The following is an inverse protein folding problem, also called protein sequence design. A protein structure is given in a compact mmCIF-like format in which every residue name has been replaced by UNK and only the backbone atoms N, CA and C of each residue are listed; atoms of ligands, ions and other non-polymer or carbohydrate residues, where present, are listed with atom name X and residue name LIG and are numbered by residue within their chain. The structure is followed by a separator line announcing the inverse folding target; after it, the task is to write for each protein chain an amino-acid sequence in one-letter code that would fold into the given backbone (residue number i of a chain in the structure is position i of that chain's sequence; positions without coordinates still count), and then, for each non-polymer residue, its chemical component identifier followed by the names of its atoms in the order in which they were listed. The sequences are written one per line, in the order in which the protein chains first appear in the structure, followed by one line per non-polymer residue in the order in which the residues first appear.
data_IF_069608938583
#
_entry.id   IF_069608938583
#
_cell.length_a   1.000
_cell.length_b   1.000
_cell.length_c   1.000
_cell.angle_alpha   90.00
_cell.angle_beta   90.00
_cell.angle_gamma   90.00
#
_symmetry.space_group_name_H-M   'P 1'
#
loop_
_entity.id
_entity.type
_entity.pdbx_description
1 polymer ?
#
# COMPACT_ATOMS: atom_id res chain seq x y z
N UNK A 1 29.43 38.05 -1.46
CA UNK A 1 29.50 36.70 -1.28
C UNK A 1 27.83 36.92 -2.13
N UNK A 2 28.10 36.04 -2.96
CA UNK A 2 26.74 35.88 -3.77
C UNK A 2 25.95 34.35 -3.03
N UNK A 3 25.24 34.48 -1.90
CA UNK A 3 24.61 33.37 -1.38
C UNK A 3 22.87 33.77 -1.10
N UNK A 4 21.95 34.06 -1.41
CA UNK A 4 20.60 34.52 -1.15
C UNK A 4 20.12 33.83 -2.33
N UNK A 5 20.63 34.65 -3.78
CA UNK A 5 19.79 33.83 -4.97
C UNK A 5 19.58 32.59 -5.54
N UNK A 6 20.49 31.85 -5.24
CA UNK A 6 20.52 30.32 -5.23
C UNK A 6 19.42 29.56 -4.85
N UNK A 7 19.42 29.67 -3.66
CA UNK A 7 18.32 29.17 -2.67
C UNK A 7 17.25 30.16 -3.32
N UNK A 8 16.79 30.96 -3.22
CA UNK A 8 15.64 31.66 -3.83
C UNK A 8 14.93 30.35 -5.20
N UNK A 9 15.98 30.42 -5.82
CA UNK A 9 15.56 30.15 -7.58
C UNK A 9 15.41 28.46 -7.16
N UNK A 10 16.02 27.15 -6.06
CA UNK A 10 15.89 26.53 -5.52
C UNK A 10 14.44 26.27 -5.44
N UNK A 11 14.39 27.26 -4.63
CA UNK A 11 12.85 26.97 -3.86
C UNK A 11 11.79 26.93 -4.32
N UNK A 12 11.80 28.21 -5.35
CA UNK A 12 10.67 28.08 -6.62
C UNK A 12 10.76 27.25 -7.49
N UNK A 13 11.73 26.60 -7.75
CA UNK A 13 11.53 25.30 -8.55
C UNK A 13 11.38 24.01 -8.17
N UNK A 14 11.39 24.19 -6.83
CA UNK A 14 11.06 22.93 -5.75
C UNK A 14 9.48 23.15 -5.57
N UNK A 15 9.02 24.35 -5.43
CA UNK A 15 7.98 24.04 -4.84
C UNK A 15 6.77 24.25 -6.51
N UNK A 16 6.96 24.67 -7.92
CA UNK A 16 7.11 24.31 -8.89
C UNK A 16 6.58 22.85 -9.14
N UNK A 17 7.70 22.41 -8.87
CA UNK A 17 7.94 20.60 -9.36
C UNK A 17 6.60 19.59 -8.62
N UNK A 18 6.95 19.75 -7.27
CA UNK A 18 5.65 19.47 -5.89
C UNK A 18 4.29 20.08 -6.64
N UNK A 19 4.11 20.89 -7.26
CA UNK A 19 2.80 21.79 -7.50
C UNK A 19 2.08 20.79 -8.52
N UNK A 20 3.06 20.76 -9.88
CA UNK A 20 2.84 20.04 -10.91
C UNK A 20 2.77 18.35 -10.52
N UNK A 21 3.17 17.95 -9.77
CA UNK A 21 3.06 16.21 -9.10
C UNK A 21 1.56 16.15 -8.38
N UNK A 22 1.68 16.99 -8.23
CA UNK A 22 0.23 17.40 -7.11
C UNK A 22 -1.09 17.59 -8.44
N UNK A 23 -1.28 18.28 -8.91
CA UNK A 23 -1.65 18.98 -10.49
C UNK A 23 -2.58 17.13 -11.34
N UNK A 24 -1.24 16.59 -11.34
CA UNK A 24 -0.71 15.46 -11.97
C UNK A 24 -1.81 14.43 -11.33
N UNK A 25 -1.64 13.90 -9.86
CA UNK A 25 -2.73 13.22 -9.14
C UNK A 25 -3.57 13.55 -9.30
N UNK A 26 -4.10 14.73 -9.20
CA UNK A 26 -5.17 15.21 -8.63
C UNK A 26 -6.47 14.72 -10.20
N UNK A 27 -5.61 15.26 -11.49
CA UNK A 27 -6.14 14.74 -12.66
C UNK A 27 -5.93 13.43 -12.91
N UNK A 28 -5.56 12.29 -12.74
CA UNK A 28 -5.71 10.79 -12.28
C UNK A 28 -6.42 10.63 -11.76
N UNK A 29 -6.81 10.86 -10.14
CA UNK A 29 -7.45 10.76 -9.54
C UNK A 29 -9.33 10.67 -9.93
N UNK A 30 -9.31 11.77 -10.55
CA UNK A 30 -10.70 12.54 -11.10
C UNK A 30 -10.93 11.74 -12.05
N UNK A 31 -9.72 11.44 -13.22
CA UNK A 31 -10.11 10.62 -14.70
C UNK A 31 -10.25 9.27 -13.81
N UNK A 32 -9.99 8.38 -12.89
CA UNK A 32 -10.36 7.37 -12.15
C UNK A 32 -11.78 7.55 -11.71
N UNK A 33 -12.32 8.27 -10.79
CA UNK A 33 -13.63 8.49 -10.50
C UNK A 33 -14.51 8.60 -11.74
N UNK A 34 -14.12 9.07 -12.92
CA UNK A 34 -15.05 9.40 -14.19
C UNK A 34 -15.34 8.18 -15.19
N UNK A 35 -14.19 6.99 -14.47
CA UNK A 35 -14.04 5.55 -15.36
C UNK A 35 -13.26 5.65 -16.65
N UNK A 36 -12.56 6.97 -17.06
CA UNK A 36 -11.93 7.14 -17.77
C UNK A 36 -10.26 6.69 -18.04
N UNK A 37 -10.09 6.11 -17.44
CA UNK A 37 -8.46 4.90 -17.24
C UNK A 37 -8.67 3.70 -17.41
N UNK A 38 -8.00 3.55 -18.60
CA UNK A 38 -8.11 2.39 -19.21
C UNK A 38 -7.18 1.59 -18.31
N UNK A 39 -7.67 0.23 -17.92
CA UNK A 39 -6.93 -1.21 -17.22
C UNK A 39 -5.70 -1.62 -17.40
N UNK A 40 -5.23 -1.26 -18.63
CA UNK A 40 -3.84 -1.34 -19.36
C UNK A 40 -2.69 -0.07 -18.78
N UNK A 41 -1.98 -0.20 -17.84
CA UNK A 41 -0.57 0.62 -18.10
C UNK A 41 0.53 -0.15 -18.41
N UNK A 42 1.25 0.59 -19.28
CA UNK A 42 2.17 -0.22 -19.93
C UNK A 42 3.30 -0.51 -18.53
N UNK A 43 3.67 -1.31 -19.36
CA UNK A 43 4.75 -2.62 -18.21
C UNK A 43 5.89 -1.78 -17.58
N UNK A 44 6.08 -0.74 -18.11
CA UNK A 44 7.35 0.41 -17.47
C UNK A 44 6.59 1.15 -16.16
N UNK A 45 5.52 1.14 -15.92
CA UNK A 45 5.01 1.27 -14.55
C UNK A 45 4.08 0.54 -13.84
N UNK A 46 4.43 -0.12 -13.10
CA UNK A 46 3.23 -1.20 -12.38
C UNK A 46 2.58 -0.65 -11.12
N UNK A 47 3.35 0.26 -10.27
CA UNK A 47 2.68 1.09 -9.25
C UNK A 47 2.06 2.73 -9.97
N UNK A 48 1.02 2.87 -10.23
CA UNK A 48 0.32 3.92 -10.90
C UNK A 48 0.63 5.08 -9.83
N UNK A 49 -0.04 4.46 -8.74
CA UNK A 49 -0.29 5.87 -7.50
C UNK A 49 0.23 4.89 -6.24
N UNK A 50 1.52 5.51 -5.69
CA UNK A 50 2.19 5.23 -4.54
C UNK A 50 1.24 5.53 -3.60
N UNK A 51 1.14 5.27 -2.28
CA UNK A 51 0.09 5.32 -1.08
C UNK A 51 0.94 6.66 -0.70
N UNK A 52 0.04 7.68 -0.07
CA UNK A 52 0.11 9.28 0.38
C UNK A 52 -0.41 9.68 1.43
N UNK A 53 0.30 9.96 2.35
CA UNK A 53 -0.80 10.39 3.40
C UNK A 53 -1.03 12.17 3.39
N UNK A 54 -0.38 12.79 2.33
CA UNK A 54 -0.61 13.99 2.17
C UNK A 54 -1.65 14.53 1.30
N UNK A 55 -1.61 13.81 -0.12
CA UNK A 55 -2.37 13.79 -0.87
C UNK A 55 -3.54 12.97 -0.89
N UNK A 56 -4.17 13.07 -0.64
CA UNK A 56 -5.63 12.72 -0.33
C UNK A 56 -6.22 12.35 -1.63
N UNK A 57 -6.70 10.88 -1.91
CA UNK A 57 -7.71 10.18 -2.76
C UNK A 57 -8.94 10.77 -2.94
N UNK A 58 -9.40 10.64 -4.21
CA UNK A 58 -11.37 11.32 -3.73
C UNK A 58 -12.28 10.15 -3.12
N UNK A 59 -11.50 9.27 -3.60
CA UNK A 59 -12.52 7.70 -2.63
C UNK A 59 -11.80 7.06 -1.88
N UNK A 60 -12.24 7.08 -0.60
CA UNK A 60 -11.91 5.57 -0.16
C UNK A 60 -12.79 4.27 -0.25
N UNK A 61 -12.32 3.57 0.10
CA UNK A 61 -12.30 1.86 -0.58
C UNK A 61 -12.62 1.53 1.04
N UNK A 62 -13.55 0.63 1.03
CA UNK A 62 -13.69 -0.07 2.00
C UNK A 62 -13.06 -1.95 2.00
N UNK A 63 -12.45 -2.45 2.62
CA UNK A 63 -11.86 -3.63 2.42
C UNK A 63 -12.42 -4.62 2.29
N UNK A 64 -12.18 -5.86 1.88
CA UNK A 64 -12.56 -6.91 1.44
C UNK A 64 -11.72 -8.13 1.98
N UNK A 65 -12.26 -9.23 2.35
CA UNK A 65 -11.85 -10.71 2.79
C UNK A 65 -10.66 -10.74 1.85
N UNK A 66 -9.45 -10.52 2.14
CA UNK A 66 -8.02 -11.02 0.87
C UNK A 66 -7.53 -9.68 0.39
N UNK A 67 -8.15 -8.40 0.91
CA UNK A 67 -7.38 -7.35 0.27
C UNK A 67 -5.96 -6.86 1.01
N UNK A 68 -5.23 -6.59 -0.16
CA UNK A 68 -4.11 -6.46 0.54
C UNK A 68 -4.01 -5.06 0.77
N UNK A 69 -3.53 -4.78 1.97
CA UNK A 69 -3.33 -3.74 2.75
C UNK A 69 -1.43 -3.23 2.56
N UNK A 70 -1.37 -1.95 2.87
CA UNK A 70 -0.43 -1.20 3.11
C UNK A 70 -0.21 0.08 4.31
N UNK A 71 0.37 0.45 5.04
CA UNK A 71 0.62 1.79 6.05
C UNK A 71 2.22 1.67 5.96
N UNK A 72 2.38 3.37 6.38
CA UNK A 72 3.61 3.69 6.67
C UNK A 72 4.30 3.53 8.31
N UNK A 73 5.22 3.10 8.12
CA UNK A 73 6.53 3.51 9.63
C UNK A 73 7.12 4.24 9.71
N UNK A 74 7.44 5.03 10.30
CA UNK A 74 8.57 6.60 10.50
C UNK A 74 7.50 7.79 9.01
N UNK A 75 6.96 7.54 8.32
CA UNK A 75 6.73 7.87 7.04
C UNK A 75 6.81 7.75 5.55
N UNK A 76 7.98 7.01 5.55
CA UNK A 76 9.22 6.75 4.69
C UNK A 76 9.21 4.69 4.37
N UNK A 77 8.67 3.78 5.46
CA UNK A 77 8.66 2.50 5.45
C UNK A 77 7.76 1.93 4.99
N UNK A 78 6.96 1.14 3.97
CA UNK A 78 5.61 0.36 4.03
C UNK A 78 6.30 -0.38 4.79
N UNK A 79 4.78 -1.19 5.25
CA UNK A 79 4.19 -2.66 5.92
C UNK A 79 3.54 -2.68 5.64
N UNK A 80 3.24 -3.89 4.84
CA UNK A 80 2.38 -4.73 4.43
C UNK A 80 1.42 -5.99 5.02
N UNK A 81 0.47 -6.08 4.98
CA UNK A 81 -0.36 -7.30 5.32
C UNK A 81 -2.00 -7.87 4.46
N UNK A 82 -2.56 -8.76 5.11
CA UNK A 82 -3.82 -8.96 4.20
C UNK A 82 -5.01 -9.33 5.26
N UNK A 83 -5.95 -8.30 4.60
CA UNK A 83 -7.14 -8.11 5.55
C UNK A 83 -7.84 -9.12 5.34
N UNK A 84 -8.29 -9.94 6.73
CA UNK A 84 -9.30 -11.09 6.92
C UNK A 84 -11.10 -10.90 6.00
N UNK A 85 -11.65 -10.16 7.83
CA UNK A 85 -12.63 -9.57 8.40
C UNK A 85 -12.80 -8.69 9.29
N UNK A 86 -13.70 -8.10 9.87
CA UNK A 86 -13.84 -7.81 10.94
C UNK A 86 -12.99 -6.92 12.07
N UNK A 87 -12.46 -5.72 11.26
CA UNK A 87 -11.13 -5.01 12.18
C UNK A 87 -9.49 -6.14 12.81
N UNK A 88 -9.59 -7.09 11.41
CA UNK A 88 -8.70 -8.15 11.44
C UNK A 88 -7.48 -8.24 10.30
N UNK A 89 -6.28 -7.80 9.88
CA UNK A 89 -5.06 -8.03 9.22
C UNK A 89 -4.45 -8.80 9.96
N UNK A 90 -4.09 -9.89 9.34
CA UNK A 90 -2.85 -10.83 8.89
C UNK A 90 -1.70 -10.19 8.52
N UNK A 91 -0.23 -10.26 9.75
CA UNK A 91 0.63 -9.49 9.21
C UNK A 91 1.91 -10.45 9.42
N UNK A 92 3.30 -10.24 9.05
CA UNK A 92 4.29 -10.83 9.66
C UNK A 92 5.04 -9.41 10.54
N UNK A 93 5.43 -9.71 11.83
CA UNK A 93 5.73 -8.99 12.25
C UNK A 93 7.40 -9.11 12.61
N UNK A 94 8.49 -8.19 12.75
CA UNK A 94 9.93 -7.58 12.64
C UNK A 94 10.39 -8.78 13.89
N UNK A 95 9.78 -9.92 14.23
CA UNK A 95 9.85 -10.74 15.47
C UNK A 95 9.96 -11.90 14.58
N UNK A 96 9.19 -11.96 13.22
CA UNK A 96 9.34 -13.00 12.92
C UNK A 96 8.18 -13.94 12.73
N UNK A 97 7.06 -13.49 13.73
CA UNK A 97 5.65 -14.07 14.14
C UNK A 97 4.52 -13.64 13.13
N UNK A 98 3.99 -14.44 12.46
CA UNK A 98 2.63 -13.91 11.74
C UNK A 98 1.34 -14.28 12.63
N UNK A 99 1.54 -13.21 12.41
CA UNK A 99 -0.10 -13.13 13.96
C UNK A 99 -1.01 -12.23 13.17
N UNK A 100 -2.37 -12.00 13.60
CA UNK A 100 -3.29 -11.68 13.73
C UNK A 100 -3.74 -10.11 14.41
N UNK A 101 -3.95 -9.42 13.78
CA UNK A 101 -4.22 -8.07 14.62
C UNK A 101 -5.07 -6.93 14.27
N UNK A 102 -5.82 -6.16 14.99
CA UNK A 102 -6.61 -5.13 14.38
C UNK A 102 -6.08 -4.13 14.17
N UNK A 103 -6.70 -2.99 13.37
CA UNK A 103 -6.18 -2.25 12.58
C UNK A 103 -5.24 -1.06 13.22
N UNK A 104 -6.08 -0.96 14.87
CA UNK A 104 -5.16 -0.08 15.85
C UNK A 104 -4.20 -0.70 16.06
N UNK A 105 -3.88 -1.75 16.08
CA UNK A 105 -2.82 -2.56 16.10
C UNK A 105 -1.78 -2.37 15.18
N UNK A 106 -2.24 -2.86 14.16
CA UNK A 106 -1.71 -2.25 12.49
C UNK A 106 -0.73 -1.38 12.77
N UNK A 107 -1.60 -0.09 13.16
CA UNK A 107 -0.75 1.37 13.02
C UNK A 107 0.17 1.40 14.34
N UNK A 108 -0.05 0.79 15.54
CA UNK A 108 0.43 0.88 16.50
C UNK A 108 2.44 1.11 16.75
N UNK A 109 2.76 1.72 16.95
CA UNK A 109 4.47 2.09 17.00
C UNK A 109 4.47 2.26 15.53
N UNK A 110 3.66 2.88 14.62
CA UNK A 110 4.01 3.27 13.52
C UNK A 110 3.52 4.62 13.26
N UNK A 111 4.03 5.78 12.63
CA UNK A 111 3.71 7.05 12.61
C UNK A 111 2.46 7.29 11.62
N UNK A 112 1.94 6.11 10.66
CA UNK A 112 1.42 6.02 9.78
C UNK A 112 -0.32 6.19 10.63
N UNK A 113 -1.04 6.98 9.83
CA UNK A 113 -2.03 7.16 10.45
C UNK A 113 -3.51 6.30 10.08
N UNK A 114 -2.76 6.04 8.76
CA UNK A 114 -3.27 5.67 7.26
C UNK A 114 -3.57 3.97 6.88
N UNK A 115 -4.85 3.30 6.61
CA UNK A 115 -3.90 2.00 5.68
C UNK A 115 -4.47 2.59 4.44
N UNK A 116 -3.82 1.98 3.52
CA UNK A 116 -4.54 2.29 1.73
C UNK A 116 -4.65 0.40 1.40
N UNK A 117 -4.97 0.30 0.65
CA UNK A 117 -5.82 -1.09 -0.10
C UNK A 117 -5.26 -1.21 -1.53
N UNK A 118 -4.42 -1.98 -2.06
CA UNK A 118 -4.24 -2.43 -3.36
C UNK A 118 -5.27 -2.13 -4.21
N UNK A 119 -5.93 -1.61 -5.51
CA UNK A 119 -6.72 -1.33 -6.03
C UNK A 119 -6.90 -1.50 -7.66
N UNK A 120 -7.85 -1.60 -8.29
CA UNK A 120 -7.24 -1.31 -10.06
C UNK A 120 -7.75 0.12 -9.93
N UNK A 121 -7.98 0.39 -11.47
CA UNK A 121 -8.33 1.59 -11.87
C UNK A 121 -9.71 2.30 -11.44
N UNK A 122 -10.25 1.04 -11.14
CA UNK A 122 -11.70 1.79 -10.90
C UNK A 122 -12.05 1.83 -9.35
N UNK A 123 -11.03 1.42 -8.73
CA UNK A 123 -10.93 1.53 -6.48
C UNK A 123 -11.62 0.54 -6.36
N UNK A 124 -11.25 -0.99 -7.30
CA UNK A 124 -11.31 -1.94 -6.38
C UNK A 124 -10.82 -2.39 -5.96
N UNK A 125 -10.84 -3.74 -4.98
CA UNK A 125 -9.79 -3.99 -4.25
C UNK A 125 -9.41 -5.31 -4.64
N UNK A 126 -8.34 -5.44 -5.31
CA UNK A 126 -8.13 -6.57 -6.11
C UNK A 126 -6.92 -7.91 -5.22
N UNK A 127 -7.81 -8.65 -5.38
CA UNK A 127 -7.89 -10.00 -4.71
C UNK A 127 -7.96 -11.10 -4.93
N UNK A 128 -7.28 -12.03 -4.74
CA UNK A 128 -7.10 -13.80 -5.04
C UNK A 128 -7.83 -14.33 -4.27
N UNK A 129 -8.59 -15.36 -4.86
CA UNK A 129 -9.62 -16.54 -4.26
C UNK A 129 -8.49 -17.33 -2.63
N UNK A 130 -7.39 -17.75 -3.16
CA UNK A 130 -6.49 -18.48 -2.12
C UNK A 130 -5.85 -17.90 -1.24
N UNK A 131 -5.90 -16.02 -0.94
CA UNK A 131 -5.16 -15.43 0.09
C UNK A 131 -5.21 -15.51 1.09
N UNK A 132 -6.29 -15.30 1.34
CA UNK A 132 -7.75 -15.91 2.69
C UNK A 132 -6.97 -17.00 3.58
N UNK A 133 -7.46 -17.90 2.94
CA UNK A 133 -6.94 -19.21 3.25
C UNK A 133 -5.38 -19.69 3.43
N UNK A 134 -4.33 -19.31 2.97
CA UNK A 134 -2.87 -18.96 3.23
C UNK A 134 -2.82 -18.29 4.11
N UNK A 135 -2.98 -16.54 4.25
CA UNK A 135 -2.76 -16.12 5.43
C UNK A 135 -3.17 -16.85 6.73
N UNK A 136 -4.66 -17.54 6.59
CA UNK A 136 -4.95 -18.11 8.08
C UNK A 136 -4.36 -19.22 8.20
N UNK A 137 -3.65 -19.96 7.47
CA UNK A 137 -2.65 -20.89 7.98
C UNK A 137 -1.81 -20.60 8.35
N UNK A 138 -1.38 -19.33 7.97
CA UNK A 138 0.27 -18.66 8.19
C UNK A 138 -0.22 -18.23 9.66
N UNK A 139 -0.95 -17.68 10.31
CA UNK A 139 -1.30 -17.31 11.98
C UNK A 139 -0.59 -18.43 12.72
N UNK A 140 0.28 -17.93 13.28
CA UNK A 140 0.90 -18.28 14.68
C UNK A 140 2.28 -19.17 14.02
N UNK A 141 2.55 -18.97 12.86
CA UNK A 141 3.80 -19.85 12.15
C UNK A 141 4.57 -18.55 12.29
N UNK A 142 6.17 -19.29 12.59
CA UNK A 142 7.15 -18.16 12.91
C UNK A 142 8.24 -18.00 11.27
N UNK A 143 8.77 -17.57 11.10
CA UNK A 143 9.30 -17.24 9.91
C UNK A 143 11.15 -16.37 10.08
N UNK A 144 12.24 -17.11 9.88
CA UNK A 144 13.05 -15.72 10.10
C UNK A 144 13.08 -14.48 9.45
N UNK A 145 12.80 -13.62 9.95
CA UNK A 145 12.87 -12.64 9.48
C UNK A 145 13.86 -11.37 9.39
N UNK A 146 13.85 -10.89 7.48
CA UNK A 146 15.45 -10.15 7.25
C UNK A 146 14.44 -8.96 6.74
N UNK A 147 14.93 -7.48 7.17
CA UNK A 147 14.23 -6.70 5.92
C UNK A 147 14.46 -6.49 4.72
N UNK A 148 15.06 -7.07 3.91
CA UNK A 148 15.76 -7.36 2.38
C UNK A 148 15.30 -8.74 2.54
N UNK A 149 14.77 -9.51 2.68
CA UNK A 149 15.24 -10.97 2.49
C UNK A 149 13.84 -11.66 2.79
N UNK A 150 13.52 -11.71 4.16
CA UNK A 150 12.31 -12.05 4.71
C UNK A 150 11.28 -11.13 5.25
N UNK A 151 10.77 -9.99 4.47
CA UNK A 151 9.83 -9.04 4.76
C UNK A 151 8.34 -9.33 4.91
N UNK A 152 7.92 -8.63 5.22
CA UNK A 152 6.29 -8.31 5.09
C UNK A 152 5.66 -8.66 3.50
N UNK A 153 6.21 -7.85 2.78
CA UNK A 153 5.93 -7.94 1.60
C UNK A 153 6.26 -9.09 0.81
N UNK A 154 6.76 -10.10 1.17
CA UNK A 154 7.44 -11.41 0.77
C UNK A 154 6.44 -12.19 1.27
N UNK A 155 5.91 -11.97 2.65
CA UNK A 155 4.69 -12.80 3.19
C UNK A 155 3.57 -12.56 2.68
N UNK A 156 3.20 -11.03 2.11
CA UNK A 156 2.52 -10.92 1.57
C UNK A 156 1.96 -11.91 -0.12
N UNK A 157 2.97 -11.68 -0.57
CA UNK A 157 3.39 -12.42 -1.87
C UNK A 157 3.23 -13.69 -1.85
N UNK A 158 4.11 -14.95 -0.66
CA UNK A 158 3.56 -15.86 -0.70
C UNK A 158 2.09 -16.56 -0.22
N UNK A 159 1.50 -15.47 0.08
CA UNK A 159 -0.14 -15.58 0.59
C UNK A 159 -0.44 -15.90 -1.14
N UNK A 160 -0.10 -15.13 -1.96
CA UNK A 160 -1.38 -14.42 -2.91
C UNK A 160 -0.87 -15.97 -4.14
N UNK A 161 0.54 -16.33 -4.58
CA UNK A 161 0.58 -17.12 -5.01
C UNK A 161 1.23 -18.69 -4.84
N UNK A 162 1.41 -18.56 -3.20
CA UNK A 162 1.82 -20.05 -2.93
C UNK A 162 3.21 -20.09 -3.19
N UNK A 163 4.66 -19.05 -3.52
CA UNK A 163 5.39 -19.32 -3.69
C UNK A 163 6.93 -18.63 -2.65
N UNK A 164 7.32 -19.51 -1.88
CA UNK A 164 8.01 -18.30 -1.31
C UNK A 164 9.16 -17.77 -1.77
N UNK A 165 9.35 -16.88 -2.24
CA UNK A 165 10.35 -15.79 -3.23
C UNK A 165 10.36 -14.60 -2.76
N UNK A 166 11.83 -14.29 -2.73
CA UNK A 166 12.22 -12.91 -2.01
C UNK A 166 11.78 -11.76 -2.46
N UNK A 167 11.73 -10.42 -1.64
CA UNK A 167 10.53 -9.38 -2.59
C UNK A 167 11.01 -8.60 -1.77
N UNK A 168 12.27 -7.78 -2.22
CA UNK A 168 13.23 -6.73 -1.46
C UNK A 168 13.20 -5.41 -1.76
N UNK A 169 11.34 -5.31 -1.73
CA UNK A 169 11.33 -3.64 -1.93
C UNK A 169 9.90 -3.83 -2.11
N UNK A 170 8.88 -2.22 -2.16
CA UNK A 170 7.47 -2.28 -2.10
C UNK A 170 7.11 -2.39 -3.40
N UNK A 171 8.34 -1.80 -4.05
CA UNK A 171 8.16 -1.66 -5.27
C UNK A 171 8.31 -2.73 -6.61
N UNK A 172 9.01 -3.79 -5.70
CA UNK A 172 8.82 -4.98 -6.44
C UNK A 172 7.79 -5.70 -6.11
N UNK A 173 7.04 -5.73 -5.28
CA UNK A 173 5.51 -6.47 -4.67
C UNK A 173 4.52 -5.64 -5.33
N UNK A 174 4.65 -4.35 -5.92
CA UNK A 174 3.95 -3.75 -6.94
C UNK A 174 4.00 -4.22 -8.08
N UNK A 175 5.03 -4.90 -8.54
CA UNK A 175 5.56 -5.11 -10.02
C UNK A 175 4.95 -6.75 -10.11
N UNK A 176 5.23 -7.52 -9.26
CA UNK A 176 4.75 -8.77 -8.99
C UNK A 176 3.40 -8.60 -9.13
N UNK A 177 2.46 -7.56 -8.30
CA UNK A 177 0.83 -7.55 -8.26
C UNK A 177 0.23 -7.31 -9.26
N UNK A 178 1.10 -6.05 -10.03
CA UNK A 178 0.28 -5.83 -11.58
C UNK A 178 0.85 -7.01 -12.51
N UNK A 179 2.08 -8.15 -12.29
CA UNK A 179 1.93 -8.79 -13.13
C UNK A 179 1.09 -10.09 -13.05
N UNK A 180 0.67 -10.51 -11.43
CA UNK A 180 -0.06 -11.25 -11.36
C UNK A 180 -1.64 -10.56 -11.37
N UNK A 181 -2.26 -9.53 -11.56
CA UNK A 181 -3.68 -9.21 -11.69
C UNK A 181 -3.74 -8.50 -13.43
N UNK A 182 -3.03 -8.59 -13.83
CA UNK A 182 -2.40 -7.94 -14.97
C UNK A 182 -3.14 -6.53 -15.68
N UNK A 183 -2.74 -5.84 -14.63
CA UNK A 183 -3.38 -4.43 -14.51
C UNK A 183 -2.64 -3.52 -13.44
N UNK A 184 -2.63 -2.01 -13.38
CA UNK A 184 -1.91 -1.32 -12.80
C UNK A 184 -2.41 -1.37 -11.30
N UNK A 185 -1.86 -0.87 -10.75
CA UNK A 185 -2.23 -1.14 -9.08
C UNK A 185 -2.29 0.58 -8.47
N UNK A 186 -3.00 0.68 -7.61
CA UNK A 186 -3.45 1.78 -7.23
C UNK A 186 -3.80 1.20 -5.65
N UNK A 187 -2.51 2.52 -4.67
CA UNK A 187 -3.26 2.18 -3.23
C UNK A 187 -3.95 3.61 -3.20
N UNK A 188 -5.19 2.96 -2.61
CA UNK A 188 -6.40 3.78 -2.00
C UNK A 188 -6.73 3.86 -0.69
N UNK A 189 -6.91 5.03 0.04
CA UNK A 189 -7.20 5.21 1.50
C UNK A 189 -8.36 4.40 1.54
N UNK A 190 -7.91 3.46 2.82
CA UNK A 190 -9.10 2.57 3.40
C UNK A 190 -10.40 3.55 4.30
N UNK A 191 -11.33 3.37 3.69
CA UNK A 191 -12.70 4.08 4.99
C UNK A 191 -12.74 2.99 6.13
N UNK A 192 -11.85 3.67 7.08
CA UNK A 192 -11.70 2.94 8.86
C UNK A 192 -13.27 3.46 9.02
N UNK A 193 -14.60 2.42 9.03
CA UNK A 193 -15.65 2.52 9.77
C UNK A 193 -14.93 3.29 11.23
N UNK A 194 -15.66 4.18 11.65
CA UNK A 194 -15.86 5.25 12.64
C UNK A 194 -16.28 4.04 13.77
N UNK A 195 -15.46 2.99 14.54
CA UNK A 195 -15.87 2.65 15.31
C UNK A 195 -14.98 2.49 16.64
N UNK A 196 -14.12 3.16 16.23
CA UNK A 196 -12.60 3.36 17.42
C UNK A 196 -12.81 4.75 18.25
N UNK A 197 -14.02 5.43 18.05
CA UNK A 197 -13.91 6.32 19.08
C UNK A 197 -14.58 6.06 20.95
N UNK A 198 -14.64 4.62 20.88
CA UNK A 198 -15.37 4.98 22.38
C UNK A 198 -14.16 3.59 23.02
N UNK A 199 -12.82 4.04 23.47
CA UNK A 199 -12.50 3.37 25.07
C UNK A 199 -11.80 4.41 25.33
#
# INVERSE_FOLDING_TARGET
MPLPLLWIGGAAMGSLMLADEREKRQQLERNRLLGSVPRQVSTKQAMITAPSQWQKGFKQVTPQPGSIVCCYVFGVIEHTGIWLADDCIVELHGSGLVRAVSVKRFLAGRTGSQIFIACNHQHQPLIANTIVNRAERAIYQYREYDLFDNNCHRFVWSCLCGEERAIKSFNELNQKLAAYFGQGIYWDEMHLASALTDI
#
